data_IF_090029497616
#
_entry.id   IF_090029497616
#
_cell.length_a   1.000
_cell.length_b   1.000
_cell.length_c   1.000
_cell.angle_alpha   90.00
_cell.angle_beta   90.00
_cell.angle_gamma   90.00
#
_symmetry.space_group_name_H-M   'P 1'
#
loop_
_entity.id
_entity.type
_entity.pdbx_description
1 polymer ?
#
# COMPACT_ATOMS: atom_id res chain seq x y z
N UNK A 1 38.00 27.59 51.49
CA UNK A 1 37.44 28.18 50.40
C UNK A 1 38.39 27.58 48.96
N UNK A 2 37.32 26.71 48.35
CA UNK A 2 38.46 25.68 47.19
C UNK A 2 36.88 25.48 45.90
N UNK A 3 36.94 26.40 44.82
CA UNK A 3 35.98 25.98 43.85
C UNK A 3 36.81 24.67 42.92
N UNK A 4 36.18 23.62 43.29
CA UNK A 4 36.85 22.73 42.06
C UNK A 4 35.58 22.99 41.01
N UNK A 5 35.90 23.26 39.70
CA UNK A 5 35.13 23.33 38.94
C UNK A 5 34.88 22.05 38.21
N UNK A 6 33.67 21.84 37.99
CA UNK A 6 32.93 20.52 37.10
C UNK A 6 33.21 20.56 35.63
N UNK A 7 33.95 19.76 34.73
CA UNK A 7 33.67 19.16 33.46
C UNK A 7 32.72 18.69 33.17
N UNK A 8 31.78 19.50 32.59
CA UNK A 8 30.67 18.42 31.91
C UNK A 8 31.31 17.74 31.14
N UNK A 9 31.14 16.04 31.25
CA UNK A 9 31.48 15.10 29.90
C UNK A 9 30.98 15.06 28.96
N UNK A 10 31.10 15.79 28.14
CA UNK A 10 30.03 15.60 27.04
C UNK A 10 30.42 14.14 25.98
N UNK A 11 29.59 12.81 26.50
CA UNK A 11 29.42 12.14 25.88
C UNK A 11 29.11 11.68 24.03
N UNK A 12 30.01 12.45 23.62
CA UNK A 12 30.05 11.64 21.96
C UNK A 12 29.28 10.94 21.69
N UNK A 13 27.93 10.60 21.45
CA UNK A 13 27.39 9.03 21.07
C UNK A 13 27.85 9.13 19.81
N UNK A 14 28.43 8.27 19.02
CA UNK A 14 28.81 7.91 17.67
C UNK A 14 27.70 7.35 17.17
N UNK A 15 26.81 7.89 16.46
CA UNK A 15 25.84 6.98 16.18
C UNK A 15 26.66 6.46 14.82
N UNK A 16 26.45 5.38 14.69
CA UNK A 16 27.41 4.55 13.18
C UNK A 16 25.68 4.42 12.47
N UNK A 17 24.80 4.95 12.42
CA UNK A 17 23.43 4.83 11.11
C UNK A 17 22.82 4.95 9.91
N UNK A 18 24.16 4.81 9.47
CA UNK A 18 24.42 4.94 8.04
C UNK A 18 23.48 3.67 6.78
N UNK A 19 24.07 2.48 7.37
CA UNK A 19 24.20 1.36 6.42
C UNK A 19 22.70 0.56 6.91
N UNK A 20 21.99 0.23 6.25
CA UNK A 20 20.53 -1.01 6.15
C UNK A 20 21.29 -1.93 6.99
N UNK A 21 20.52 -2.23 8.16
CA UNK A 21 20.91 -3.35 9.05
C UNK A 21 20.42 -4.74 9.04
N UNK A 22 19.50 -5.02 7.52
CA UNK A 22 19.44 -6.04 7.02
C UNK A 22 18.19 -5.96 5.44
N UNK A 23 18.32 -6.95 5.30
CA UNK A 23 17.41 -7.45 3.94
C UNK A 23 15.97 -6.25 3.54
N UNK A 24 15.31 -6.40 4.44
CA UNK A 24 14.11 -5.50 4.95
C UNK A 24 14.68 -4.16 5.13
N UNK A 25 15.65 -4.04 5.70
CA UNK A 25 15.72 -2.21 5.90
C UNK A 25 16.37 -1.97 4.59
N UNK A 26 17.10 -2.65 3.99
CA UNK A 26 17.77 -1.93 2.75
C UNK A 26 16.56 -2.06 1.34
N UNK A 27 15.49 -3.09 1.70
CA UNK A 27 14.68 -2.81 0.61
C UNK A 27 13.30 -1.52 1.17
N UNK A 28 13.54 -0.82 2.29
CA UNK A 28 12.40 -0.25 2.59
C UNK A 28 13.66 1.55 2.31
N UNK A 29 14.99 1.28 2.44
CA UNK A 29 15.76 2.40 1.50
C UNK A 29 15.55 2.26 0.75
N UNK A 30 15.55 1.28 -0.74
CA UNK A 30 15.96 1.53 -2.23
C UNK A 30 13.78 2.23 -2.36
N UNK A 31 13.18 1.67 -1.55
CA UNK A 31 11.52 2.29 -1.65
C UNK A 31 11.87 3.56 -1.39
N UNK A 32 12.18 4.11 -0.58
CA UNK A 32 12.34 5.98 -0.22
C UNK A 32 13.04 6.23 -1.61
N UNK A 33 14.43 5.89 -1.38
CA UNK A 33 14.86 6.71 -3.01
C UNK A 33 14.27 6.70 -4.27
N UNK A 34 13.04 5.40 -4.49
CA UNK A 34 12.73 5.21 -5.41
C UNK A 34 11.65 5.60 -5.44
N UNK A 35 10.18 5.90 -4.53
CA UNK A 35 9.12 6.21 -4.64
C UNK A 35 9.08 7.54 -3.59
N UNK A 36 9.76 7.87 -2.71
CA UNK A 36 8.81 8.52 -1.77
C UNK A 36 8.63 9.88 -1.80
N UNK A 37 8.74 10.13 -3.17
CA UNK A 37 8.04 11.83 -3.74
C UNK A 37 6.40 11.19 -4.06
N UNK A 38 6.58 10.08 -4.80
CA UNK A 38 5.18 9.83 -5.09
C UNK A 38 4.08 9.36 -4.32
N UNK A 39 5.01 8.82 -3.18
CA UNK A 39 3.96 8.26 -2.00
C UNK A 39 3.75 9.73 -1.46
N UNK A 40 4.59 10.69 -1.11
CA UNK A 40 4.48 11.64 -0.54
C UNK A 40 3.45 12.34 -0.88
N UNK A 41 3.40 12.44 -1.86
CA UNK A 41 2.28 13.36 -3.15
C UNK A 41 1.05 12.52 -3.04
N UNK A 42 0.84 11.47 -2.65
CA UNK A 42 -0.40 10.21 -2.77
C UNK A 42 -1.09 10.57 -1.76
N UNK A 43 -0.16 10.30 -0.14
CA UNK A 43 -1.08 10.56 1.24
C UNK A 43 -0.96 11.72 1.51
N UNK A 44 -0.52 12.97 0.89
CA UNK A 44 -0.84 14.20 1.39
C UNK A 44 -2.18 14.92 1.65
N UNK A 45 -2.29 15.34 2.37
CA UNK A 45 -3.68 15.73 3.02
C UNK A 45 -4.49 14.37 3.56
N UNK A 46 -4.01 13.44 3.25
CA UNK A 46 -4.88 11.88 3.92
C UNK A 46 -4.59 11.77 4.99
N UNK A 47 -5.10 10.25 5.82
CA UNK A 47 -5.05 9.82 7.18
C UNK A 47 -3.90 8.89 6.47
N UNK A 48 -3.49 8.36 5.30
CA UNK A 48 -2.76 7.07 4.77
C UNK A 48 -1.62 7.63 5.37
N UNK A 49 -0.55 7.08 6.42
CA UNK A 49 0.95 7.29 6.30
C UNK A 49 1.57 6.89 4.97
N UNK A 50 1.89 7.90 4.96
CA UNK A 50 3.42 7.32 3.72
C UNK A 50 4.04 6.28 4.30
N UNK A 51 4.49 5.73 5.72
CA UNK A 51 5.47 4.32 6.02
C UNK A 51 4.50 3.49 5.80
N UNK A 52 3.33 3.48 5.92
CA UNK A 52 1.77 2.49 5.57
C UNK A 52 2.08 1.79 3.82
N UNK A 53 1.85 3.33 3.75
CA UNK A 53 1.67 2.40 1.95
C UNK A 53 2.84 2.08 1.33
N UNK A 54 4.45 3.29 1.47
CA UNK A 54 5.39 2.37 1.15
C UNK A 54 5.76 0.83 1.75
N UNK A 55 5.81 0.07 2.73
CA UNK A 55 5.66 -1.26 3.68
C UNK A 55 4.41 -1.87 2.22
N UNK A 56 3.42 -1.13 2.42
CA UNK A 56 2.23 -2.27 2.05
C UNK A 56 3.00 -2.08 0.20
N UNK A 57 3.41 -1.36 -0.34
CA UNK A 57 3.77 -1.84 -1.87
C UNK A 57 4.71 -3.03 -2.20
N UNK A 58 6.11 -3.00 -0.89
CA UNK A 58 7.33 -4.04 -0.59
C UNK A 58 6.09 -5.04 -0.28
N UNK A 59 4.77 -5.42 0.02
CA UNK A 59 4.38 -7.02 0.32
C UNK A 59 3.50 -6.95 -0.59
N UNK A 60 2.67 -6.03 -1.96
CA UNK A 60 1.80 -6.01 -3.06
C UNK A 60 2.24 -6.45 -4.25
N UNK A 61 3.34 -5.86 -4.41
CA UNK A 61 4.61 -5.37 -5.65
C UNK A 61 5.37 -6.90 -5.43
N UNK A 62 5.74 -7.95 -7.01
CA UNK A 62 6.31 -8.18 -7.26
C UNK A 62 7.18 -8.00 -8.68
N UNK A 63 8.66 -7.89 -8.33
CA UNK A 63 9.41 -7.71 -7.23
C UNK A 63 9.00 -6.07 -6.61
N UNK A 64 9.26 -6.51 -5.23
CA UNK A 64 9.00 -4.88 -4.41
C UNK A 64 9.26 -3.45 -5.00
N UNK A 65 8.14 -2.92 -5.09
CA UNK A 65 8.28 -1.73 -6.03
C UNK A 65 7.99 -1.64 -7.48
N UNK A 66 7.63 -3.03 -7.66
CA UNK A 66 7.31 -2.94 -9.60
C UNK A 66 5.94 -2.60 -9.84
N UNK A 67 6.07 -1.73 -10.36
CA UNK A 67 4.73 -0.31 -11.18
C UNK A 67 3.79 -1.41 -11.96
N UNK A 68 4.82 -2.53 -12.53
CA UNK A 68 4.10 -3.30 -13.41
C UNK A 68 3.48 -4.29 -13.36
N UNK A 69 3.50 -4.67 -12.12
CA UNK A 69 2.91 -6.02 -10.85
C UNK A 69 1.37 -6.30 -11.59
N UNK A 70 0.89 -7.35 -12.28
CA UNK A 70 -0.46 -7.45 -12.48
C UNK A 70 -0.58 -9.37 -11.85
N UNK A 71 -1.93 -9.39 -11.59
CA UNK A 71 -2.18 -10.69 -11.60
C UNK A 71 -3.61 -10.60 -11.98
N UNK A 72 -3.99 -11.21 -12.65
CA UNK A 72 -5.28 -12.21 -13.20
C UNK A 72 -5.95 -13.07 -12.22
N UNK A 73 -7.10 -12.81 -11.84
CA UNK A 73 -7.98 -13.76 -10.69
C UNK A 73 -9.04 -14.44 -11.81
N UNK A 74 -8.77 -15.41 -12.46
CA UNK A 74 -9.82 -15.98 -13.22
C UNK A 74 -11.54 -16.57 -12.56
N UNK A 75 -11.47 -16.46 -11.00
CA UNK A 75 -12.80 -16.86 -10.61
C UNK A 75 -13.74 -15.35 -10.30
N UNK A 76 -12.64 -14.33 -10.49
CA UNK A 76 -13.69 -12.74 -10.36
C UNK A 76 -13.62 -12.56 -12.13
N UNK A 77 -13.39 -13.20 -12.91
CA UNK A 77 -13.29 -13.28 -14.21
C UNK A 77 -14.84 -13.67 -14.03
N UNK A 78 -15.18 -14.96 -13.92
CA UNK A 78 -16.14 -15.74 -14.04
C UNK A 78 -17.47 -15.15 -13.10
N UNK A 79 -16.85 -14.71 -12.29
CA UNK A 79 -17.95 -13.72 -11.17
C UNK A 79 -18.69 -12.35 -11.77
N UNK A 80 -17.68 -11.49 -12.33
CA UNK A 80 -18.10 -10.69 -13.67
C UNK A 80 -19.19 -10.99 -14.62
N UNK A 81 -18.83 -12.12 -15.61
CA UNK A 81 -19.69 -12.57 -16.39
C UNK A 81 -20.86 -13.11 -15.78
N UNK A 82 -20.95 -13.73 -14.48
CA UNK A 82 -22.15 -14.10 -14.22
C UNK A 82 -23.20 -13.06 -13.51
N UNK A 83 -22.66 -11.80 -13.36
CA UNK A 83 -22.94 -10.61 -13.14
C UNK A 83 -23.74 -10.26 -14.09
N UNK A 84 -22.69 -9.33 -15.39
CA UNK A 84 -23.05 -8.93 -16.27
C UNK A 84 -24.50 -9.65 -17.20
N UNK A 85 -24.25 -11.16 -17.47
CA UNK A 85 -25.25 -12.29 -18.29
C UNK A 85 -26.18 -13.01 -17.40
N UNK A 86 -26.14 -13.09 -16.07
CA UNK A 86 -27.30 -13.83 -15.70
C UNK A 86 -27.80 -13.16 -14.31
N UNK A 87 -27.11 -11.85 -14.36
CA UNK A 87 -28.04 -10.48 -13.71
C UNK A 87 -27.84 -11.31 -11.98
N UNK A 88 -26.85 -11.75 -11.58
CA UNK A 88 -26.78 -12.54 -10.02
C UNK A 88 -25.64 -11.66 -9.67
N UNK A 89 -26.24 -10.63 -8.91
CA UNK A 89 -25.65 -9.58 -8.42
C UNK A 89 -23.95 -10.26 -7.37
N UNK A 90 -23.58 -9.20 -7.26
CA UNK A 90 -21.67 -9.62 -6.42
C UNK A 90 -21.55 -8.23 -5.96
N UNK A 91 -21.82 -8.73 -4.24
CA UNK A 91 -21.65 -6.87 -3.66
C UNK A 91 -22.51 -6.71 -3.99
N UNK A 92 -21.86 -5.51 -3.86
CA UNK A 92 -22.85 -4.29 -4.68
C UNK A 92 -22.72 -3.83 -6.25
N UNK A 93 -21.74 -4.98 -6.88
CA UNK A 93 -21.47 -4.62 -8.22
C UNK A 93 -23.07 -5.36 -9.42
N UNK A 94 -23.70 -4.71 -10.11
CA UNK A 94 -24.96 -4.96 -10.66
C UNK A 94 -24.76 -5.06 -12.21
N UNK A 95 -25.58 -6.14 -12.74
CA UNK A 95 -25.73 -5.71 -14.07
C UNK A 95 -25.34 -4.28 -14.67
N UNK A 96 -26.17 -3.52 -14.38
CA UNK A 96 -26.14 -2.27 -14.77
C UNK A 96 -25.17 -1.42 -14.54
N UNK A 97 -24.12 -1.73 -13.40
CA UNK A 97 -22.63 -1.50 -13.53
C UNK A 97 -21.65 -1.92 -14.52
N UNK A 98 -22.51 -3.13 -15.12
CA UNK A 98 -21.59 -3.76 -16.00
C UNK A 98 -22.06 -3.82 -17.53
N UNK A 99 -22.98 -2.50 -17.58
CA UNK A 99 -23.89 -2.55 -18.99
C UNK A 99 -22.70 -2.22 -20.12
N UNK A 100 -21.73 -0.81 -20.01
CA UNK A 100 -21.14 -0.63 -20.73
C UNK A 100 -19.52 -1.73 -21.16
N UNK A 101 -19.44 -2.68 -20.47
CA UNK A 101 -18.04 -2.87 -20.50
C UNK A 101 -18.01 -4.70 -21.81
N UNK A 102 -17.20 -4.55 -22.12
CA UNK A 102 -17.10 -6.17 -22.84
C UNK A 102 -16.60 -7.13 -22.43
N UNK A 103 -16.05 -8.15 -23.08
CA UNK A 103 -15.80 -9.35 -22.06
C UNK A 103 -13.69 -9.18 -22.06
N UNK A 104 -13.41 -8.31 -22.85
CA UNK A 104 -11.82 -8.00 -22.59
C UNK A 104 -11.98 -7.11 -21.55
N UNK A 105 -12.77 -5.65 -21.35
CA UNK A 105 -13.02 -5.04 -20.36
C UNK A 105 -13.29 -5.60 -18.92
N UNK A 106 -13.98 -7.04 -18.98
CA UNK A 106 -14.27 -7.36 -17.84
C UNK A 106 -13.42 -8.14 -17.30
N UNK A 107 -12.50 -9.15 -18.22
CA UNK A 107 -10.98 -9.79 -18.13
C UNK A 107 -9.95 -8.59 -17.46
N UNK A 108 -9.68 -7.30 -17.89
CA UNK A 108 -9.15 -6.48 -17.52
C UNK A 108 -9.57 -5.90 -15.91
N UNK A 109 -10.94 -5.75 -15.45
CA UNK A 109 -11.50 -5.74 -14.26
C UNK A 109 -10.99 -7.00 -13.78
N UNK A 110 -10.87 -7.95 -13.82
CA UNK A 110 -10.95 -8.86 -12.96
C UNK A 110 -9.24 -9.38 -12.23
N UNK A 111 -8.38 -8.28 -12.79
CA UNK A 111 -6.69 -8.50 -12.65
C UNK A 111 -6.38 -7.29 -11.70
N UNK A 112 -5.48 -7.17 -10.86
CA UNK A 112 -4.66 -6.64 -9.79
C UNK A 112 -3.86 -6.09 -10.67
N UNK A 113 -3.76 -4.37 -10.42
CA UNK A 113 -2.12 -3.91 -10.63
C UNK A 113 -1.69 -3.24 -10.00
N UNK A 114 -0.13 -2.98 -10.49
CA UNK A 114 0.66 -1.89 -9.95
C UNK A 114 1.30 -2.61 -8.52
N UNK A 115 1.65 -1.31 -7.69
CA UNK A 115 2.36 -1.10 -6.50
C UNK A 115 1.70 -1.60 -5.76
N UNK A 116 0.84 -1.60 -5.27
CA UNK A 116 -0.72 -1.62 -4.37
C UNK A 116 -1.51 -2.92 -4.79
N UNK A 117 -1.25 -3.74 -6.08
CA UNK A 117 -1.99 -4.83 -6.47
C UNK A 117 -3.58 -4.37 -6.20
N UNK A 118 -4.04 -3.03 -6.45
CA UNK A 118 -6.03 -3.07 -6.56
C UNK A 118 -6.28 -3.32 -7.73
N UNK A 119 -7.16 -4.29 -7.27
CA UNK A 119 -8.14 -4.90 -8.09
C UNK A 119 -8.96 -3.97 -9.34
N UNK A 120 -9.16 -4.29 -10.76
CA UNK A 120 -10.14 -3.66 -11.71
C UNK A 120 -10.97 -3.12 -11.60
N UNK A 121 -11.81 -4.41 -10.85
CA UNK A 121 -13.32 -4.15 -10.93
C UNK A 121 -13.73 -2.85 -9.98
N UNK A 122 -12.83 -2.36 -9.30
CA UNK A 122 -13.12 -1.53 -8.00
C UNK A 122 -13.79 0.11 -9.22
N UNK A 123 -12.73 -0.04 -9.94
CA UNK A 123 -13.07 1.16 -11.23
C UNK A 123 -14.31 1.15 -11.14
N UNK A 124 -15.27 0.71 -11.42
CA UNK A 124 -16.93 0.53 -10.83
C UNK A 124 -17.24 1.85 -9.95
N UNK A 125 -16.76 2.13 -8.83
CA UNK A 125 -17.02 3.02 -7.47
C UNK A 125 -16.32 4.08 -7.77
N UNK A 126 -14.77 3.61 -8.11
CA UNK A 126 -13.58 4.42 -8.09
C UNK A 126 -14.05 5.86 -8.68
N UNK A 127 -14.66 5.72 -10.23
CA UNK A 127 -14.61 6.45 -11.23
C UNK A 127 -13.18 6.22 -12.14
N UNK A 128 -12.48 5.65 -12.03
CA UNK A 128 -11.35 5.89 -12.76
C UNK A 128 -11.42 4.52 -13.75
N UNK A 129 -10.81 4.66 -14.62
CA UNK A 129 -10.39 3.15 -15.89
C UNK A 129 -9.22 2.35 -15.45
N UNK A 130 -8.97 0.77 -15.62
CA UNK A 130 -8.19 0.42 -15.44
C UNK A 130 -6.76 1.02 -16.20
N UNK A 131 -6.96 1.66 -17.34
CA UNK A 131 -5.58 2.50 -17.43
C UNK A 131 -4.86 3.64 -16.80
N UNK A 132 -6.00 4.13 -15.96
CA UNK A 132 -5.36 4.48 -14.60
C UNK A 132 -4.96 4.38 -13.41
N UNK A 133 -4.97 2.72 -12.95
CA UNK A 133 -4.69 1.91 -12.77
C UNK A 133 -3.34 1.31 -12.52
N UNK A 134 -3.37 1.45 -13.72
CA UNK A 134 -1.52 1.34 -14.83
C UNK A 134 -0.86 2.27 -14.48
N UNK A 135 -1.40 3.73 -14.65
CA UNK A 135 -0.86 5.22 -15.42
C UNK A 135 -0.03 5.57 -13.98
N UNK A 136 0.03 6.50 -14.16
CA UNK A 136 1.26 7.47 -13.44
C UNK A 136 0.61 7.82 -12.15
N UNK A 137 -1.07 8.49 -11.96
CA UNK A 137 -2.01 8.07 -10.87
C UNK A 137 -2.37 7.09 -9.98
N UNK A 138 -1.43 5.92 -10.22
CA UNK A 138 -1.54 4.47 -9.90
C UNK A 138 -2.21 5.11 -8.15
N UNK A 139 -1.03 5.64 -7.48
CA UNK A 139 -0.88 5.73 -5.96
C UNK A 139 -2.00 6.14 -5.39
N UNK A 140 -2.49 7.67 -6.09
CA UNK A 140 -3.53 8.51 -5.74
C UNK A 140 -4.83 7.56 -5.82
N UNK A 141 -5.41 7.11 -6.93
CA UNK A 141 -6.59 5.80 -6.92
C UNK A 141 -6.41 4.82 -5.75
N UNK A 142 -5.17 4.17 -5.54
CA UNK A 142 -4.86 3.40 -4.60
C UNK A 142 -5.20 3.76 -3.25
N UNK A 143 -4.75 5.13 -3.06
CA UNK A 143 -5.05 6.00 -1.29
C UNK A 143 -6.45 6.29 -1.35
N UNK A 144 -7.27 6.72 -2.65
CA UNK A 144 -8.68 6.73 -2.67
C UNK A 144 -9.59 5.59 -2.38
N UNK A 145 -8.76 4.30 -3.07
CA UNK A 145 -9.76 3.21 -2.56
C UNK A 145 -9.54 2.95 -0.63
N UNK A 146 -8.55 2.91 -0.58
CA UNK A 146 -7.99 2.79 1.10
C UNK A 146 -8.85 3.83 1.69
N UNK A 147 -9.17 5.09 1.80
CA UNK A 147 -9.75 5.91 2.44
C UNK A 147 -11.20 5.37 2.11
N UNK A 148 -11.72 4.73 1.41
CA UNK A 148 -13.28 4.54 1.22
C UNK A 148 -13.72 2.96 1.86
N UNK A 149 -12.31 2.29 1.93
CA UNK A 149 -12.57 0.99 2.51
C UNK A 149 -12.24 0.99 4.15
N UNK A 150 -11.02 1.78 4.28
CA UNK A 150 -10.48 1.69 6.00
C UNK A 150 -10.03 2.68 5.88
N UNK A 151 -10.68 3.82 5.78
CA UNK A 151 -10.04 5.64 6.41
C UNK A 151 -10.26 5.65 7.98
N UNK A 152 -11.50 5.14 8.63
CA UNK A 152 -11.16 5.03 9.55
C UNK A 152 -10.51 4.16 10.57
N UNK A 153 -9.76 3.32 10.12
CA UNK A 153 -8.96 2.37 11.06
C UNK A 153 -7.72 3.78 10.61
N UNK A 154 -7.35 3.77 9.59
CA UNK A 154 -6.35 4.84 8.66
C UNK A 154 -6.20 5.92 9.67
N UNK A 155 -6.96 7.06 10.05
CA UNK A 155 -7.39 7.90 11.22
C UNK A 155 -7.07 7.13 12.95
N UNK A 156 -7.39 6.37 13.16
CA UNK A 156 -6.98 5.76 14.67
C UNK A 156 -5.80 5.18 14.59
N UNK A 157 -5.04 5.43 13.44
CA UNK A 157 -3.31 4.53 13.17
C UNK A 157 -3.52 3.22 13.48
N UNK A 158 -4.86 2.76 13.23
CA UNK A 158 -5.26 0.56 13.77
C UNK A 158 -4.41 -0.17 12.17
N UNK A 159 -2.84 0.16 11.90
CA UNK A 159 -2.57 0.04 11.09
C UNK A 159 -2.11 -1.62 10.84
N UNK A 160 -2.24 -2.19 11.88
CA UNK A 160 -2.55 -3.80 11.62
C UNK A 160 -3.57 -4.20 11.19
N UNK A 161 -4.72 -3.57 11.17
CA UNK A 161 -6.46 -3.68 10.60
C UNK A 161 -5.98 -2.89 9.36
N UNK A 162 -5.57 -1.99 8.79
CA UNK A 162 -5.55 -1.64 7.74
C UNK A 162 -4.89 -2.85 6.84
N UNK A 163 -3.82 -3.41 7.21
CA UNK A 163 -2.69 -4.68 6.33
C UNK A 163 -3.93 -5.50 6.31
N UNK A 164 -5.01 -6.46 7.12
CA UNK A 164 -6.20 -7.00 7.28
C UNK A 164 -6.98 -6.85 5.75
N UNK A 165 -7.58 -5.51 6.08
CA UNK A 165 -8.50 -5.03 5.58
C UNK A 165 -8.18 -5.09 3.84
N UNK A 166 -6.53 -4.61 3.90
CA UNK A 166 -6.41 -4.98 2.47
C UNK A 166 -5.90 -5.73 1.76
N UNK A 167 -5.68 -7.17 2.43
CA UNK A 167 -5.70 -8.58 1.94
C UNK A 167 -6.65 -9.31 2.06
N UNK A 168 -7.63 -9.09 3.09
CA UNK A 168 -8.74 -9.84 3.00
C UNK A 168 -10.36 -9.44 3.31
N UNK A 169 -10.36 -7.66 2.94
CA UNK A 169 -11.82 -7.08 3.02
C UNK A 169 -11.97 -6.79 4.49
N UNK A 170 -11.22 -7.55 5.40
CA UNK A 170 -11.79 -7.25 6.91
C UNK A 170 -10.88 -7.29 7.67
N UNK A 171 -10.87 -6.60 9.05
CA UNK A 171 -10.22 -6.00 10.25
C UNK A 171 -9.21 -7.36 10.89
N UNK A 172 -10.39 -8.50 10.93
CA UNK A 172 -9.70 -9.23 11.56
C UNK A 172 -9.91 -10.50 10.85
N UNK A 173 -9.47 -10.45 9.58
CA UNK A 173 -9.33 -11.39 8.32
C UNK A 173 -8.17 -12.26 8.47
N UNK A 174 -8.10 -13.43 8.34
CA UNK A 174 -6.57 -14.39 8.15
C UNK A 174 -6.16 -14.24 6.85
N UNK A 175 -5.14 -13.67 6.81
CA UNK A 175 -4.37 -12.89 5.47
C UNK A 175 -3.50 -14.18 5.39
N UNK A 176 -3.23 -14.32 4.12
CA UNK A 176 -2.46 -15.54 3.10
C UNK A 176 -1.87 -15.91 3.63
N UNK A 177 -0.34 -15.38 4.10
CA UNK A 177 0.10 -15.50 4.68
C UNK A 177 0.73 -14.67 6.15
N UNK A 178 0.98 -15.78 7.09
CA UNK A 178 0.61 -15.58 8.32
C UNK A 178 1.92 -14.28 9.03
N UNK A 179 2.61 -14.02 8.19
CA UNK A 179 4.21 -12.75 8.54
C UNK A 179 3.63 -11.81 7.94
N UNK A 180 2.15 -11.29 7.30
CA UNK A 180 1.93 -10.24 6.10
C UNK A 180 2.32 -9.26 7.15
N UNK A 181 1.04 -9.06 8.18
CA UNK A 181 0.94 -7.86 9.36
C UNK A 181 2.51 -7.41 9.81
N UNK A 182 2.64 -8.40 10.65
CA UNK A 182 4.22 -8.15 11.38
C UNK A 182 5.42 -7.70 10.08
N UNK A 183 5.42 -8.07 9.13
CA UNK A 183 6.37 -7.61 8.47
C UNK A 183 5.70 -6.00 7.41
N UNK A 184 4.76 -5.73 7.78
CA UNK A 184 4.29 -4.36 7.39
C UNK A 184 4.51 -3.54 8.22
N UNK A 185 4.01 -3.77 9.13
CA UNK A 185 4.37 -2.82 10.86
C UNK A 185 6.20 -2.82 11.10
N UNK A 186 6.97 -3.77 10.84
CA UNK A 186 8.26 -3.40 10.71
C UNK A 186 8.51 -2.44 9.41
N UNK A 187 8.43 -2.64 8.34
CA UNK A 187 9.03 -2.08 7.56
C UNK A 187 8.17 -0.37 7.24
N UNK A 188 7.52 -0.14 8.08
CA UNK A 188 6.94 0.86 8.28
C UNK A 188 7.86 2.01 8.85
N UNK A 189 8.24 1.04 10.11
CA UNK A 189 9.60 1.21 11.60
C UNK A 189 10.97 2.01 10.67
N UNK A 190 11.33 0.94 9.46
CA UNK A 190 12.16 1.63 8.49
C UNK A 190 12.16 2.18 7.76
N UNK A 191 10.93 2.23 7.38
CA UNK A 191 10.53 3.69 6.24
C UNK A 191 10.53 5.13 7.01
N UNK A 192 10.01 5.16 8.07
CA UNK A 192 9.81 5.98 8.94
C UNK A 192 11.25 6.50 9.41
N UNK A 193 12.23 5.84 9.57
CA UNK A 193 13.76 6.48 9.58
C UNK A 193 14.51 6.30 8.72
N UNK A 194 13.88 6.13 7.30
CA UNK A 194 14.83 6.57 6.07
C UNK A 194 14.14 7.77 5.82
N UNK A 195 12.82 7.99 6.32
CA UNK A 195 12.24 9.54 5.27
C UNK A 195 12.97 10.50 6.98
N UNK A 196 12.99 10.23 8.12
CA UNK A 196 13.86 10.99 8.78
C UNK A 196 15.21 11.60 9.11
N UNK A 197 15.97 10.86 8.17
CA UNK A 197 17.57 10.82 7.57
C UNK A 197 17.63 11.17 5.98
N UNK A 198 16.26 11.78 5.53
CA UNK A 198 16.38 11.96 4.15
C UNK A 198 16.98 10.92 3.11
N UNK A 199 16.94 9.54 3.34
CA UNK A 199 17.64 8.48 2.78
C UNK A 199 19.37 8.57 3.15
N UNK A 200 19.52 9.70 3.85
CA UNK A 200 21.14 9.63 4.05
C UNK A 200 21.53 8.00 4.68
N UNK A 201 23.00 7.35 3.90
CA UNK A 201 23.72 6.87 4.79
C UNK A 201 24.24 7.47 5.82
#
# INVERSE_FOLDING_TARGET
MHRRRMLPLFFFLLIFTGCPRNAEDAMMLEIYHNLHAEIDRAVTGTDISAAYLAALITLESHPAGNKNSYRFEPHVYERLREVKYNHKAWGSITAGNLRGYDDDELRAMSASYGLTQIMGYHCVWLGCSVADLKGEYHLQWAVAWMIRHYGVEARAGKWAECFRIHNTGRPNGRTSRADYVQRGLVRMQYYQEWAQKEGRL
#
